data_IF_978346530067
#
_entry.id   IF_978346530067
#
_cell.length_a   1.000
_cell.length_b   1.000
_cell.length_c   1.000
_cell.angle_alpha   90.00
_cell.angle_beta   90.00
_cell.angle_gamma   90.00
#
_symmetry.space_group_name_H-M   'P 1'
#
loop_
_entity.id
_entity.type
_entity.pdbx_description
1 polymer ?
#
# COMPACT_ATOMS: atom_id res chain seq x y z
N UNK A 1 0.34 -6.60 -21.69
CA UNK A 1 1.24 -6.59 -20.64
C UNK A 1 1.15 -5.52 -19.61
N UNK A 2 0.06 -5.52 -18.39
CA UNK A 2 -0.02 -4.40 -17.72
C UNK A 2 1.23 -4.21 -16.66
N UNK A 3 1.45 -3.24 -16.77
CA UNK A 3 2.57 -2.11 -16.03
C UNK A 3 2.63 -2.73 -14.15
N UNK A 4 0.66 -2.33 -14.02
CA UNK A 4 0.95 -2.65 -12.87
C UNK A 4 1.37 -4.01 -12.05
N UNK A 5 1.00 -4.75 -12.71
CA UNK A 5 1.05 -6.24 -12.22
C UNK A 5 2.73 -6.65 -12.47
N UNK A 6 3.53 -5.89 -13.62
CA UNK A 6 4.84 -5.66 -13.52
C UNK A 6 5.60 -5.07 -12.14
N UNK A 7 4.86 -4.50 -11.38
CA UNK A 7 5.68 -3.31 -10.08
C UNK A 7 5.31 -4.29 -9.20
N UNK A 8 4.78 -5.56 -9.09
CA UNK A 8 3.47 -6.13 -8.23
C UNK A 8 3.12 -5.15 -7.35
N UNK A 9 1.99 -3.90 -8.18
CA UNK A 9 0.78 -3.41 -7.66
C UNK A 9 -0.31 -4.34 -8.19
N UNK A 10 -1.41 -4.78 -7.08
CA UNK A 10 -2.43 -5.31 -6.73
C UNK A 10 -3.65 -4.54 -6.97
N UNK A 11 -5.18 -4.65 -7.24
CA UNK A 11 -6.16 -3.53 -6.50
C UNK A 11 -5.66 -3.05 -5.17
N UNK A 12 -5.84 -4.21 -4.33
CA UNK A 12 -5.37 -3.51 -2.85
C UNK A 12 -3.99 -3.69 -2.60
N UNK A 13 -3.39 -3.00 -2.01
CA UNK A 13 -2.30 -2.87 -1.47
C UNK A 13 -1.70 -2.50 -0.37
N UNK A 14 -0.52 -3.00 0.74
CA UNK A 14 -0.32 -3.07 2.08
C UNK A 14 0.19 -1.53 2.36
N UNK A 15 0.30 -0.52 3.03
CA UNK A 15 0.56 0.68 3.02
C UNK A 15 1.79 0.99 4.15
N UNK A 16 1.96 -0.33 4.66
CA UNK A 16 3.37 -0.50 5.21
C UNK A 16 4.12 -1.81 4.73
N UNK A 17 5.36 -1.75 5.19
CA UNK A 17 6.77 -2.33 4.75
C UNK A 17 7.91 -1.99 5.60
N UNK A 18 8.73 -3.51 5.55
CA UNK A 18 9.69 -3.39 6.40
C UNK A 18 11.14 -3.62 5.68
N UNK A 19 11.49 -2.95 5.43
CA UNK A 19 13.17 -2.76 4.88
C UNK A 19 12.84 -3.13 2.93
N UNK A 20 11.42 -3.10 2.44
CA UNK A 20 11.14 -3.73 1.09
C UNK A 20 10.71 -5.23 1.39
N UNK A 21 10.94 -5.83 1.93
CA UNK A 21 10.82 -7.25 2.34
C UNK A 21 9.69 -8.00 2.94
N UNK A 22 8.82 -7.18 3.63
CA UNK A 22 7.83 -7.79 4.24
C UNK A 22 6.49 -6.45 4.27
N UNK A 23 5.56 -6.91 3.92
CA UNK A 23 4.09 -5.69 3.72
C UNK A 23 3.51 -6.45 4.70
N UNK A 24 3.04 -5.14 5.91
CA UNK A 24 2.31 -5.73 6.88
C UNK A 24 0.93 -5.47 6.79
N UNK A 25 0.08 -6.72 7.17
CA UNK A 25 -1.15 -6.54 7.44
C UNK A 25 -2.02 -5.80 7.91
N UNK A 26 -2.30 -4.72 7.70
CA UNK A 26 -3.39 -3.91 8.17
C UNK A 26 -4.45 -4.43 8.06
N UNK A 27 -5.44 -4.64 9.86
CA UNK A 27 -6.68 -4.69 10.16
C UNK A 27 -6.98 -3.34 10.40
N UNK A 28 -7.85 -2.91 9.30
CA UNK A 28 -9.05 -1.71 9.30
C UNK A 28 -8.41 -0.20 8.92
N UNK A 29 -7.33 -0.05 8.57
CA UNK A 29 -7.35 0.82 7.73
C UNK A 29 -7.99 1.53 7.40
N UNK A 30 -7.72 2.76 6.60
CA UNK A 30 -8.53 3.50 5.70
C UNK A 30 -8.14 3.10 4.30
N UNK A 31 -9.08 3.11 3.15
CA UNK A 31 -9.11 2.76 2.24
C UNK A 31 -8.20 3.77 0.90
N UNK A 32 -7.20 4.32 0.94
CA UNK A 32 -6.88 5.70 0.44
C UNK A 32 -6.57 5.11 -1.36
N UNK A 33 -7.62 5.37 -1.81
CA UNK A 33 -7.51 5.43 -3.63
C UNK A 33 -6.95 6.49 -4.17
N UNK A 34 -5.95 5.92 -4.96
CA UNK A 34 -5.34 6.70 -6.26
C UNK A 34 -5.50 6.59 -7.66
N UNK A 35 -5.94 8.13 -7.77
CA UNK A 35 -6.52 8.25 -9.12
C UNK A 35 -5.67 8.94 -10.34
N UNK A 36 -5.93 8.35 -11.43
CA UNK A 36 -5.14 9.01 -12.39
C UNK A 36 -5.41 11.17 -12.59
N UNK A 37 -4.78 11.51 -12.37
CA UNK A 37 -5.04 12.80 -12.27
C UNK A 37 -5.60 13.33 -13.71
N UNK A 38 -5.29 12.98 -15.05
CA UNK A 38 -5.65 13.23 -16.00
C UNK A 38 -7.26 12.72 -16.35
N UNK A 39 -7.41 11.52 -15.68
CA UNK A 39 -8.53 10.91 -16.24
C UNK A 39 -9.43 10.97 -15.42
N UNK A 40 -9.41 11.23 -14.02
CA UNK A 40 -9.95 10.72 -12.71
C UNK A 40 -10.30 9.64 -13.02
N UNK A 41 -9.59 8.37 -13.40
CA UNK A 41 -9.71 6.97 -13.64
C UNK A 41 -8.93 6.40 -12.28
N UNK A 42 -9.65 5.41 -11.23
CA UNK A 42 -8.79 4.80 -10.45
C UNK A 42 -8.35 3.89 -10.70
N UNK A 43 -6.98 3.87 -10.08
CA UNK A 43 -5.39 3.43 -10.51
C UNK A 43 -5.35 1.69 -9.73
N UNK A 44 -5.55 1.97 -8.55
CA UNK A 44 -5.70 0.81 -7.42
C UNK A 44 -6.04 1.45 -5.34
N UNK A 45 -6.10 0.83 -4.82
CA UNK A 45 -5.96 1.58 -3.33
C UNK A 45 -4.70 1.00 -2.48
N UNK A 46 -4.66 1.35 -1.83
CA UNK A 46 -3.34 1.57 -0.39
C UNK A 46 -4.50 1.39 0.81
N UNK A 47 -4.15 0.36 1.70
CA UNK A 47 -4.79 -0.05 2.84
C UNK A 47 -3.80 0.81 3.97
N UNK A 48 -4.16 2.00 4.49
CA UNK A 48 -2.90 2.65 5.29
C UNK A 48 -2.69 2.01 6.68
N UNK A 49 -1.35 2.37 7.19
CA UNK A 49 -1.25 1.82 7.78
C UNK A 49 -1.86 2.31 9.22
N UNK A 50 -1.63 1.87 10.89
CA UNK A 50 -2.30 1.47 12.30
C UNK A 50 -0.95 1.83 12.69
N UNK A 51 -1.49 2.76 13.65
CA UNK A 51 -0.08 3.20 14.75
C UNK A 51 1.09 1.81 15.03
N UNK A 52 0.34 0.46 14.88
CA UNK A 52 1.15 -0.42 15.42
C UNK A 52 1.89 -0.99 13.85
N UNK A 53 2.05 -0.18 12.80
CA UNK A 53 2.66 -0.84 11.78
C UNK A 53 3.72 0.45 12.11
N UNK A 54 3.95 1.72 12.66
CA UNK A 54 5.05 2.29 12.44
C UNK A 54 6.18 1.91 13.76
N UNK A 55 5.36 1.76 14.85
CA UNK A 55 6.45 1.17 15.74
C UNK A 55 7.07 -0.26 15.20
N UNK A 56 6.52 -1.16 14.50
CA UNK A 56 7.36 -2.37 14.04
C UNK A 56 7.76 -2.25 12.92
N UNK A 57 7.64 -0.97 12.20
CA UNK A 57 9.01 -0.62 11.11
C UNK A 57 9.81 0.12 11.45
N UNK A 58 9.93 0.79 12.62
CA UNK A 58 11.33 1.80 13.28
C UNK A 58 11.81 0.80 14.12
N UNK A 59 11.21 0.07 14.50
CA UNK A 59 12.22 -1.28 15.43
C UNK A 59 13.03 -1.56 14.53
N UNK A 60 12.40 -1.84 13.23
CA UNK A 60 13.04 -2.82 12.66
C UNK A 60 14.04 -1.99 11.46
N UNK A 61 14.35 -0.78 11.63
CA UNK A 61 15.07 -0.15 11.10
C UNK A 61 17.03 0.43 11.57
#
# INVERSE_FOLDING_TARGET
MDLLNKLNIEETNYGACIGGVEWLSTKGGFKNISYNPATGVNIAEVLECDESHYESVVKAA
#
